data_IF_424995050126
#
_entry.id   IF_424995050126
#
_cell.length_a   1.000
_cell.length_b   1.000
_cell.length_c   1.000
_cell.angle_alpha   90.00
_cell.angle_beta   90.00
_cell.angle_gamma   90.00
#
_symmetry.space_group_name_H-M   'P 1'
#
loop_
_entity.id
_entity.type
_entity.pdbx_description
1 polymer ?
#
# COMPACT_ATOMS: atom_id res chain seq x y z
N UNK A 1 -18.92 12.07 21.01
CA UNK A 1 -18.06 10.38 20.86
C UNK A 1 -16.95 10.25 19.40
N UNK A 2 -17.06 10.86 18.35
CA UNK A 2 -15.84 11.48 17.52
C UNK A 2 -14.92 11.79 18.02
N UNK A 3 -14.52 13.00 18.57
CA UNK A 3 -13.42 13.66 19.26
C UNK A 3 -12.41 12.16 19.98
N UNK A 4 -12.76 11.56 20.63
CA UNK A 4 -12.34 10.92 21.67
C UNK A 4 -11.51 9.57 20.41
N UNK A 5 -12.05 9.13 19.65
CA UNK A 5 -11.68 8.61 18.77
C UNK A 5 -10.37 9.03 17.09
N UNK A 6 -10.44 10.66 17.31
CA UNK A 6 -9.75 11.03 16.68
C UNK A 6 -8.44 11.50 17.51
N UNK A 7 -8.69 11.61 18.35
CA UNK A 7 -7.24 12.22 19.09
C UNK A 7 -6.64 11.01 19.55
N UNK A 8 -7.22 9.67 19.77
CA UNK A 8 -6.65 8.28 20.06
C UNK A 8 -5.91 7.83 18.86
N UNK A 9 -6.39 8.29 17.43
CA UNK A 9 -5.64 7.71 15.96
C UNK A 9 -4.41 8.68 16.04
N UNK A 10 -4.98 9.97 16.25
CA UNK A 10 -3.56 11.30 16.09
C UNK A 10 -2.15 10.67 17.04
N UNK A 11 -2.58 10.31 18.39
CA UNK A 11 -1.59 9.75 19.15
C UNK A 11 -0.63 8.80 18.62
N UNK A 12 -1.46 7.65 17.97
CA UNK A 12 -0.88 6.79 17.84
C UNK A 12 -0.38 6.98 16.51
N UNK A 13 -1.18 7.65 15.34
CA UNK A 13 -0.15 8.02 13.86
C UNK A 13 1.44 8.47 14.78
N UNK A 14 0.90 10.13 15.28
CA UNK A 14 2.39 10.41 15.64
C UNK A 14 3.38 9.66 16.39
N UNK A 15 2.75 8.96 17.31
CA UNK A 15 4.20 8.05 18.28
C UNK A 15 4.16 6.63 17.38
N UNK A 16 3.51 6.25 16.63
CA UNK A 16 4.28 4.91 15.45
C UNK A 16 4.66 5.66 14.26
N UNK A 17 3.83 6.23 13.93
CA UNK A 17 4.54 6.86 12.22
C UNK A 17 5.75 7.71 12.35
N UNK A 18 5.57 9.02 12.98
CA UNK A 18 6.61 10.27 12.87
C UNK A 18 7.65 9.69 14.72
N UNK A 19 7.65 8.97 15.33
CA UNK A 19 8.64 8.54 16.15
C UNK A 19 9.45 7.03 15.93
N UNK A 20 8.79 6.15 16.28
CA UNK A 20 9.31 4.34 16.16
C UNK A 20 9.74 4.09 14.95
N UNK A 21 8.48 4.52 13.91
CA UNK A 21 8.30 3.71 12.57
C UNK A 21 9.00 4.64 11.44
N UNK A 22 9.99 5.77 11.50
CA UNK A 22 9.99 6.89 11.12
C UNK A 22 9.86 6.62 9.80
N UNK A 23 9.16 6.60 8.45
CA UNK A 23 9.48 5.82 7.37
C UNK A 23 11.05 6.17 6.63
N UNK A 24 11.25 7.26 6.30
CA UNK A 24 12.51 7.48 5.66
C UNK A 24 13.58 6.71 6.19
N UNK A 25 13.95 6.88 7.73
CA UNK A 25 14.63 6.19 8.66
C UNK A 25 14.23 4.64 8.37
N UNK A 26 13.80 4.06 8.58
CA UNK A 26 13.74 2.53 8.18
C UNK A 26 13.99 2.27 6.48
N UNK A 27 13.21 3.27 5.85
CA UNK A 27 13.83 2.69 4.26
C UNK A 27 15.04 2.55 4.17
N UNK A 28 15.52 3.65 4.58
CA UNK A 28 17.34 3.74 4.77
C UNK A 28 18.32 2.66 5.32
N UNK A 29 17.40 2.15 6.93
CA UNK A 29 18.05 1.59 7.06
C UNK A 29 17.88 -0.24 6.81
N UNK A 30 16.89 -0.49 5.92
CA UNK A 30 16.31 -1.52 4.81
C UNK A 30 17.19 -1.26 3.76
N UNK A 31 17.48 -0.29 3.01
CA UNK A 31 18.39 -0.28 1.91
C UNK A 31 19.95 -0.54 2.54
N UNK A 32 20.42 0.02 3.23
CA UNK A 32 21.82 -0.57 4.20
C UNK A 32 21.81 -1.59 4.61
N UNK A 33 21.03 -1.80 5.10
CA UNK A 33 20.80 -3.59 5.45
C UNK A 33 20.99 -4.49 4.57
N UNK A 34 19.90 -4.68 3.57
CA UNK A 34 19.47 -5.11 2.18
C UNK A 34 21.15 -5.46 1.31
N UNK A 35 21.49 -4.02 0.80
CA UNK A 35 23.08 -3.88 0.69
C UNK A 35 24.26 -4.51 1.42
N UNK A 36 23.90 -4.63 2.67
CA UNK A 36 25.32 -5.14 3.42
C UNK A 36 25.33 -6.55 3.16
N UNK A 37 23.74 -7.45 3.52
CA UNK A 37 23.64 -8.79 3.61
C UNK A 37 23.62 -9.42 1.78
N UNK A 38 23.56 -8.92 1.24
CA UNK A 38 23.69 -9.22 -0.27
C UNK A 38 25.03 -8.92 -1.29
N UNK A 39 25.74 -7.99 -0.45
CA UNK A 39 27.36 -7.38 -1.00
C UNK A 39 28.07 -8.76 -0.30
N UNK A 40 27.61 -9.27 0.79
CA UNK A 40 28.28 -10.28 1.13
C UNK A 40 28.63 -11.55 0.27
N UNK A 41 27.13 -11.57 -0.43
CA UNK A 41 26.60 -12.85 -1.31
C UNK A 41 27.36 -12.76 -2.17
N UNK A 42 27.30 -11.72 -2.93
CA UNK A 42 27.75 -11.22 -4.42
C UNK A 42 29.51 -11.51 -4.36
N UNK A 43 30.16 -10.54 -3.02
CA UNK A 43 31.36 -10.80 -3.14
C UNK A 43 32.08 -12.20 -2.87
N UNK A 44 30.96 -13.12 -2.58
CA UNK A 44 31.55 -14.60 -1.96
C UNK A 44 31.41 -15.64 -3.68
N UNK A 45 30.37 -14.98 -4.42
CA UNK A 45 30.27 -15.49 -5.85
C UNK A 45 31.29 -14.99 -6.42
N UNK A 46 32.15 -13.99 -6.65
CA UNK A 46 32.72 -12.78 -7.71
C UNK A 46 34.52 -13.84 -6.80
N UNK A 47 34.31 -14.06 -6.07
CA UNK A 47 35.37 -14.64 -5.25
C UNK A 47 35.64 -16.40 -5.52
N UNK A 48 34.44 -16.92 -5.43
CA UNK A 48 34.71 -18.25 -5.53
C UNK A 48 33.84 -19.06 -6.07
N UNK A 49 32.96 -18.49 -7.24
CA UNK A 49 32.33 -19.01 -8.71
C UNK A 49 31.35 -20.03 -8.60
N UNK A 50 31.12 -20.34 -7.25
CA UNK A 50 29.99 -21.02 -6.86
C UNK A 50 28.71 -20.27 -6.98
N UNK A 51 28.21 -20.34 -8.19
CA UNK A 51 26.47 -19.71 -8.89
C UNK A 51 25.47 -20.66 -8.09
N UNK A 52 26.40 -22.42 -7.70
CA UNK A 52 25.01 -22.93 -7.22
C UNK A 52 24.38 -22.70 -5.75
N UNK A 53 25.24 -21.75 -5.10
CA UNK A 53 24.90 -21.22 -3.28
C UNK A 53 23.96 -19.84 -3.74
N UNK A 54 23.92 -19.52 -4.69
CA UNK A 54 23.74 -18.22 -5.15
C UNK A 54 21.89 -18.46 -5.34
N UNK A 55 21.29 -18.46 -3.94
CA UNK A 55 19.67 -18.74 -4.00
C UNK A 55 18.90 -17.51 -4.93
N UNK A 56 19.16 -17.82 -5.47
CA UNK A 56 18.72 -16.48 -6.63
C UNK A 56 17.46 -16.29 -6.90
N UNK A 57 16.43 -17.20 -6.62
CA UNK A 57 14.73 -17.07 -5.79
C UNK A 57 14.93 -16.30 -5.00
N UNK A 58 15.90 -16.45 -3.79
CA UNK A 58 15.37 -15.67 -2.91
C UNK A 58 15.85 -14.56 -2.96
N UNK A 59 16.64 -13.91 -3.75
CA UNK A 59 17.74 -12.55 -3.93
C UNK A 59 16.09 -11.68 -4.81
N UNK A 60 15.52 -12.31 -5.54
CA UNK A 60 14.43 -11.67 -6.00
C UNK A 60 13.53 -11.62 -6.12
N UNK A 61 12.99 -12.37 -5.16
CA UNK A 61 12.12 -11.93 -3.86
C UNK A 61 12.02 -11.05 -3.27
N UNK A 62 13.46 -11.30 -2.61
CA UNK A 62 13.98 -9.89 -1.37
C UNK A 62 13.61 -8.99 -2.63
N UNK A 63 14.33 -8.30 -3.56
CA UNK A 63 14.43 -7.39 -3.84
C UNK A 63 13.14 -6.76 -4.63
N UNK A 64 12.05 -8.25 -5.11
CA UNK A 64 10.68 -7.45 -5.36
C UNK A 64 9.94 -7.12 -4.42
N UNK A 65 10.33 -7.27 -3.37
CA UNK A 65 9.28 -7.19 -1.81
C UNK A 65 10.02 -6.02 -1.14
N UNK A 66 11.48 -6.03 -1.24
CA UNK A 66 11.73 -4.24 -0.86
C UNK A 66 11.63 -3.00 -1.53
N UNK A 67 11.66 -3.20 -2.74
CA UNK A 67 11.11 -2.35 -3.91
C UNK A 67 9.16 -2.43 -4.07
N UNK A 68 9.02 -3.34 -3.60
CA UNK A 68 7.19 -2.90 -3.81
C UNK A 68 7.14 -1.54 -2.42
N UNK A 69 7.79 -2.52 -1.59
CA UNK A 69 7.77 -1.39 -0.18
C UNK A 69 8.11 -0.24 -0.25
N UNK A 70 9.23 0.00 -0.45
CA UNK A 70 9.87 1.31 -1.01
C UNK A 70 8.76 2.07 -1.73
N UNK A 71 7.93 1.65 -2.60
CA UNK A 71 7.59 2.51 -3.67
C UNK A 71 5.69 2.63 -3.27
N UNK A 72 5.83 1.66 -2.06
CA UNK A 72 4.20 2.35 -1.42
C UNK A 72 5.09 2.92 -0.20
N UNK A 73 5.33 3.39 0.40
CA UNK A 73 6.28 4.58 1.43
C UNK A 73 6.11 5.62 0.98
N UNK A 74 6.85 6.09 -0.28
CA UNK A 74 7.36 7.11 -1.08
C UNK A 74 6.24 7.68 -1.79
N UNK A 75 5.12 6.69 -2.42
CA UNK A 75 4.08 6.75 -2.75
C UNK A 75 2.72 7.49 -1.09
N UNK A 76 2.95 7.04 -0.26
CA UNK A 76 2.24 7.51 1.03
C UNK A 76 2.91 9.17 1.28
N UNK A 77 4.20 8.98 1.77
CA UNK A 77 4.89 9.75 1.38
C UNK A 77 4.50 11.41 1.15
N UNK A 78 4.55 11.26 -0.67
CA UNK A 78 4.20 12.51 -1.30
C UNK A 78 2.80 12.83 -1.53
N UNK A 79 2.31 11.73 -0.58
CA UNK A 79 0.40 12.18 -0.44
C UNK A 79 -0.35 12.29 -1.82
N UNK A 80 0.85 12.29 -3.19
CA UNK A 80 -0.20 12.09 -4.22
C UNK A 80 0.09 10.81 -5.05
N UNK A 81 -1.22 10.00 -5.95
CA UNK A 81 -0.59 9.08 -6.34
C UNK A 81 0.40 9.04 -7.51
N UNK A 82 1.57 8.13 -7.81
CA UNK A 82 2.24 8.09 -8.74
C UNK A 82 1.49 8.80 -10.06
N UNK A 83 2.05 9.21 -10.64
CA UNK A 83 1.71 9.71 -12.31
C UNK A 83 1.44 7.93 -13.06
N UNK A 84 0.57 7.89 -14.08
CA UNK A 84 -0.20 6.76 -14.60
C UNK A 84 0.45 5.40 -15.13
N UNK A 85 2.28 6.56 -15.64
CA UNK A 85 2.76 5.08 -15.48
C UNK A 85 4.08 5.21 -14.10
N UNK A 86 3.99 5.49 -12.67
CA UNK A 86 4.38 5.00 -11.84
C UNK A 86 3.27 3.99 -10.91
N UNK A 87 2.11 4.54 -11.43
CA UNK A 87 1.20 3.54 -10.56
C UNK A 87 0.98 2.32 -11.89
N UNK A 88 0.98 2.29 -13.16
CA UNK A 88 1.25 1.10 -13.88
C UNK A 88 2.76 0.21 -13.51
N UNK A 89 3.56 1.06 -13.09
CA UNK A 89 5.05 0.08 -12.42
C UNK A 89 4.57 -0.66 -11.55
N UNK A 90 3.95 0.18 -10.36
CA UNK A 90 3.51 -0.39 -9.08
C UNK A 90 2.91 -1.91 -9.43
N UNK A 91 1.87 -1.39 -10.04
CA UNK A 91 0.78 -3.00 -10.62
C UNK A 91 1.72 -4.14 -10.89
N UNK A 92 2.61 -3.78 -11.78
CA UNK A 92 3.21 -4.86 -12.26
C UNK A 92 4.01 -5.58 -11.65
N UNK A 93 4.93 -4.63 -10.53
CA UNK A 93 5.43 -5.34 -9.64
C UNK A 93 4.89 -5.99 -8.44
N UNK A 94 3.45 -5.65 -8.22
CA UNK A 94 2.65 -6.57 -7.30
C UNK A 94 2.11 -7.58 -7.90
N UNK A 95 1.82 -7.12 -8.90
CA UNK A 95 1.48 -8.58 -10.02
C UNK A 95 2.47 -9.84 -9.73
N UNK A 96 3.66 -8.98 -10.35
CA UNK A 96 4.93 -10.04 -10.46
C UNK A 96 4.99 -10.79 -8.79
N UNK A 97 5.13 -9.89 -7.79
CA UNK A 97 5.10 -10.51 -6.22
C UNK A 97 3.82 -11.73 -5.94
N UNK A 98 2.46 -11.17 -6.57
CA UNK A 98 1.61 -11.70 -6.12
C UNK A 98 1.87 -13.33 -7.01
N UNK A 99 2.46 -13.40 -8.18
CA UNK A 99 2.65 -14.05 -8.93
C UNK A 99 4.08 -15.37 -8.38
N UNK A 100 4.85 -14.72 -7.64
CA UNK A 100 5.66 -15.37 -7.06
C UNK A 100 5.26 -15.96 -5.60
N UNK A 101 3.91 -15.29 -5.06
CA UNK A 101 2.92 -16.05 -4.11
C UNK A 101 2.48 -17.13 -4.57
N UNK A 102 1.98 -17.01 -5.49
CA UNK A 102 0.72 -17.95 -5.68
C UNK A 102 1.88 -19.37 -6.39
N UNK A 103 2.77 -18.85 -7.22
CA UNK A 103 3.39 -20.60 -7.81
C UNK A 103 4.53 -20.66 -7.84
N UNK A 104 5.43 -19.70 -6.96
CA UNK A 104 6.14 -20.51 -6.75
C UNK A 104 6.32 -21.05 -5.64
N UNK A 105 7.29 -22.45 -5.82
CA UNK A 105 6.88 -23.81 -4.50
C UNK A 105 7.55 -23.69 -3.55
N UNK A 106 8.45 -22.97 -2.99
CA UNK A 106 9.34 -22.52 -1.98
C UNK A 106 8.68 -21.26 -1.11
N UNK A 107 7.56 -20.33 -1.91
CA UNK A 107 7.36 -19.02 -1.18
C UNK A 107 5.93 -18.95 -0.77
N UNK A 108 5.07 -19.58 -2.00
CA UNK A 108 3.74 -20.31 -1.76
C UNK A 108 3.12 -20.58 -0.51
N UNK A 109 2.59 -20.52 0.42
CA UNK A 109 1.97 -21.35 0.81
C UNK A 109 0.90 -22.04 0.65
N UNK A 110 0.34 -21.94 -0.85
CA UNK A 110 -0.73 -23.06 -1.62
C UNK A 110 0.31 -24.33 -1.66
N UNK A 111 1.16 -24.33 -1.36
CA UNK A 111 2.01 -26.15 -1.34
C UNK A 111 2.59 -26.09 0.01
N UNK A 112 2.50 -25.56 0.62
CA UNK A 112 2.85 -25.96 2.51
C UNK A 112 1.50 -26.99 2.54
N UNK A 113 1.72 -27.58 3.72
CA UNK A 113 0.72 -28.58 4.49
C UNK A 113 -0.24 -27.81 5.25
N UNK A 114 -0.67 -26.39 4.81
CA UNK A 114 -1.95 -26.04 5.64
C UNK A 114 -3.08 -26.44 4.96
N UNK A 115 -4.06 -26.25 5.70
CA UNK A 115 -5.37 -26.56 5.77
C UNK A 115 -6.00 -26.51 4.61
N UNK A 116 -6.47 -27.13 3.88
CA UNK A 116 -7.28 -26.90 2.31
C UNK A 116 -7.84 -25.35 2.22
N UNK A 117 -8.87 -25.17 3.76
CA UNK A 117 -9.58 -23.48 3.67
C UNK A 117 -8.46 -22.49 3.65
N UNK A 118 -7.67 -22.27 4.64
CA UNK A 118 -6.96 -21.40 4.35
C UNK A 118 -6.31 -21.31 2.93
N UNK A 119 -5.99 -22.40 2.10
CA UNK A 119 -5.43 -22.39 0.67
C UNK A 119 -6.54 -21.53 -0.43
N UNK A 120 -7.56 -22.23 -0.29
CA UNK A 120 -8.93 -20.78 -1.21
C UNK A 120 -9.25 -19.82 -0.18
N UNK A 121 -8.65 -19.32 0.77
CA UNK A 121 -9.02 -17.93 1.42
C UNK A 121 -7.54 -17.04 0.98
N UNK A 122 -6.24 -17.84 0.60
CA UNK A 122 -5.35 -16.77 0.02
C UNK A 122 -5.51 -16.66 -1.44
N UNK A 123 -5.44 -17.83 -1.97
CA UNK A 123 -6.06 -17.69 -3.78
C UNK A 123 -7.45 -16.83 -4.01
N UNK A 124 -8.30 -16.39 -2.94
CA UNK A 124 -9.11 -15.64 -3.04
C UNK A 124 -9.07 -14.24 -2.67
N UNK A 125 -8.26 -14.39 -1.72
CA UNK A 125 -7.06 -12.75 -1.45
C UNK A 125 -6.85 -12.16 -2.67
N UNK A 126 -6.32 -12.91 -3.39
CA UNK A 126 -5.10 -12.62 -4.29
C UNK A 126 -6.03 -12.57 -6.01
N UNK A 127 -7.68 -13.24 -5.62
CA UNK A 127 -8.31 -12.91 -7.20
C UNK A 127 -9.45 -11.78 -6.74
N UNK A 128 -9.56 -11.35 -5.61
CA UNK A 128 -10.39 -10.33 -5.35
C UNK A 128 -10.42 -9.13 -5.90
N UNK A 129 -9.45 -8.58 -5.93
CA UNK A 129 -8.67 -7.39 -6.61
C UNK A 129 -9.11 -7.66 -8.05
N UNK A 130 -8.63 -8.60 -8.86
CA UNK A 130 -9.08 -8.44 -9.97
C UNK A 130 -10.86 -8.54 -10.38
N UNK A 131 -11.21 -9.60 -9.00
CA UNK A 131 -13.30 -9.43 -9.80
C UNK A 131 -13.55 -8.53 -9.42
N UNK A 132 -12.87 -7.27 -8.65
CA UNK A 132 -13.44 -5.77 -8.73
C UNK A 132 -13.60 -5.29 -9.78
N UNK A 133 -12.37 -5.39 -10.40
CA UNK A 133 -11.92 -4.72 -11.69
C UNK A 133 -12.76 -5.25 -12.64
N UNK A 134 -12.45 -5.97 -12.78
CA UNK A 134 -13.84 -6.83 -13.70
C UNK A 134 -15.38 -6.58 -13.60
N UNK A 135 -16.01 -6.22 -12.36
CA UNK A 135 -17.09 -5.93 -12.01
C UNK A 135 -17.10 -4.44 -12.39
N UNK A 136 -16.07 -3.41 -12.29
CA UNK A 136 -16.20 -1.80 -12.17
C UNK A 136 -15.85 -2.51 -14.27
N UNK A 137 -15.33 -2.82 -14.96
CA UNK A 137 -15.16 -2.47 -16.44
C UNK A 137 -16.52 -3.71 -17.22
N UNK A 138 -17.40 -4.15 -16.47
CA UNK A 138 -18.47 -4.51 -17.26
C UNK A 138 -19.53 -3.18 -16.41
N UNK A 139 -19.94 -3.18 -15.54
CA UNK A 139 -20.61 -1.26 -14.91
C UNK A 139 -20.26 -0.47 -16.15
N UNK A 140 -19.11 -0.05 -16.18
CA UNK A 140 -18.59 0.69 -17.07
C UNK A 140 -18.97 0.42 -18.45
N UNK A 141 -18.95 -0.57 -19.20
CA UNK A 141 -19.65 -1.03 -20.15
C UNK A 141 -20.81 -1.66 -20.05
N UNK A 142 -21.87 -1.41 -19.87
CA UNK A 142 -23.57 -1.72 -19.22
C UNK A 142 -24.01 0.13 -19.05
N UNK A 143 -23.20 0.91 -19.09
CA UNK A 143 -24.15 2.38 -18.98
C UNK A 143 -24.25 2.73 -19.84
N UNK A 144 -25.63 3.54 -19.91
CA UNK A 144 -26.04 4.08 -21.64
C UNK A 144 -25.28 5.18 -22.14
N UNK A 145 -25.82 5.17 -23.47
CA UNK A 145 -24.37 5.92 -24.31
C UNK A 145 -24.46 7.39 -23.51
N UNK A 146 -25.84 8.29 -23.42
CA UNK A 146 -25.75 9.41 -22.36
C UNK A 146 -24.96 9.77 -21.50
N UNK A 147 -24.77 8.50 -20.62
CA UNK A 147 -24.14 8.00 -18.94
C UNK A 147 -22.54 7.81 -19.30
N UNK A 148 -21.90 7.59 -20.33
CA UNK A 148 -20.91 6.99 -20.34
C UNK A 148 -19.56 8.07 -20.22
N UNK A 149 -19.38 8.27 -18.88
CA UNK A 149 -18.21 8.82 -18.59
C UNK A 149 -17.04 8.28 -19.22
N UNK A 150 -16.06 8.73 -19.60
CA UNK A 150 -14.72 8.07 -20.16
C UNK A 150 -14.73 7.15 -19.37
N UNK A 151 -13.74 6.24 -19.74
CA UNK A 151 -13.42 5.27 -18.39
C UNK A 151 -12.30 6.03 -18.16
N UNK A 152 -11.82 6.18 -16.58
CA UNK A 152 -10.65 6.66 -15.83
C UNK A 152 -9.84 5.70 -15.82
N UNK A 153 -9.03 5.34 -16.67
CA UNK A 153 -8.27 4.62 -16.72
C UNK A 153 -7.16 4.48 -15.16
N UNK A 154 -6.63 5.51 -14.77
CA UNK A 154 -5.88 6.10 -14.32
C UNK A 154 -6.51 5.71 -12.58
N UNK A 155 -7.76 5.60 -12.18
CA UNK A 155 -8.24 5.59 -11.50
C UNK A 155 -8.48 4.08 -10.79
N UNK A 156 -9.13 3.15 -12.05
CA UNK A 156 -9.17 1.60 -12.16
C UNK A 156 -7.61 1.35 -11.91
N UNK A 157 -6.23 1.77 -12.17
CA UNK A 157 -4.74 1.19 -11.60
C UNK A 157 -5.04 1.60 -10.06
N UNK A 158 -5.57 3.03 -9.43
CA UNK A 158 -5.47 3.17 -8.49
C UNK A 158 -5.31 2.58 -7.14
N UNK A 159 -7.19 2.37 -7.48
CA UNK A 159 -7.71 1.49 -6.84
C UNK A 159 -7.40 -0.35 -6.76
N UNK A 160 -6.90 -0.99 -8.12
CA UNK A 160 -6.59 -2.27 -7.85
C UNK A 160 -5.13 -1.77 -7.16
N UNK A 161 -3.88 -1.00 -6.97
CA UNK A 161 -3.17 -1.04 -6.41
C UNK A 161 -3.29 -1.52 -4.81
N UNK A 162 -4.54 -0.38 -4.55
CA UNK A 162 -4.69 -0.02 -3.10
C UNK A 162 -5.82 -1.63 -2.51
N UNK A 163 -5.93 -2.16 -3.34
CA UNK A 163 -6.92 -3.58 -3.17
C UNK A 163 -5.81 -4.65 -3.03
N UNK A 164 -5.03 -4.34 -3.94
CA UNK A 164 -3.23 -5.43 -4.06
C UNK A 164 -2.77 -5.62 -2.74
N UNK A 165 -2.49 -4.10 -2.27
CA UNK A 165 -1.51 -3.57 -0.80
C UNK A 165 -1.63 -4.49 0.28
N UNK A 166 -2.81 -4.92 0.81
CA UNK A 166 -2.92 -5.68 2.20
C UNK A 166 -2.60 -7.29 1.84
N UNK A 167 -2.96 -7.59 0.73
CA UNK A 167 -2.29 -8.76 -0.12
C UNK A 167 -1.43 -9.06 0.13
N UNK A 168 -0.25 -8.04 -0.85
CA UNK A 168 0.74 -8.46 -0.95
C UNK A 168 1.77 -7.79 0.33
N UNK A 169 1.09 -6.99 1.36
CA UNK A 169 2.43 -6.78 2.74
C UNK A 169 2.08 -8.08 3.74
N UNK A 170 0.66 -8.65 3.67
CA UNK A 170 0.61 -9.37 4.60
C UNK A 170 1.31 -11.02 4.08
N UNK A 171 1.43 -11.45 2.91
CA UNK A 171 1.73 -12.47 2.33
C UNK A 171 3.11 -12.43 2.42
N UNK A 172 4.11 -11.00 1.73
CA UNK A 172 5.53 -10.65 2.17
C UNK A 172 6.31 -10.71 3.29
N UNK A 173 5.49 -10.94 4.26
CA UNK A 173 6.19 -11.21 5.59
C UNK A 173 6.69 -12.87 5.97
N UNK A 174 6.21 -13.66 5.13
CA UNK A 174 6.95 -15.10 5.21
C UNK A 174 8.09 -15.26 3.85
N UNK A 175 7.72 -14.23 3.14
CA UNK A 175 9.38 -14.24 2.18
C UNK A 175 10.36 -13.40 2.71
N UNK A 176 10.00 -12.61 4.06
CA UNK A 176 11.64 -11.82 4.25
C UNK A 176 12.44 -13.28 4.21
N UNK A 177 13.96 -13.01 3.76
CA UNK A 177 14.74 -14.16 3.46
C UNK A 177 15.29 -14.43 4.99
N UNK A 178 15.04 -15.87 5.47
CA UNK A 178 15.85 -15.74 6.93
C UNK A 178 17.09 -16.63 6.77
N UNK A 179 17.62 -17.26 5.23
CA UNK A 179 18.52 -17.54 5.22
C UNK A 179 19.86 -16.33 4.30
N UNK A 180 20.64 -16.25 4.60
CA UNK A 180 21.75 -15.39 4.61
C UNK A 180 23.48 -16.06 4.99
N UNK A 181 23.56 -17.28 4.23
CA UNK A 181 24.46 -18.28 4.48
C UNK A 181 26.25 -17.09 4.93
N UNK A 182 26.58 -16.29 4.17
CA UNK A 182 27.05 -15.55 3.95
C UNK A 182 27.12 -14.12 4.71
N UNK A 183 26.62 -13.80 5.61
CA UNK A 183 26.49 -12.60 6.21
C UNK A 183 27.61 -12.85 7.22
N UNK A 184 28.52 -11.54 6.99
CA UNK A 184 29.47 -12.11 7.90
C UNK A 184 29.04 -11.45 9.11
N UNK A 185 28.23 -10.68 9.38
CA UNK A 185 27.60 -9.60 10.78
C UNK A 185 26.42 -10.48 11.41
N UNK A 186 26.25 -11.18 12.15
CA UNK A 186 24.49 -11.67 12.59
C UNK A 186 23.43 -10.65 12.96
N UNK A 187 24.35 -9.49 13.22
CA UNK A 187 23.72 -7.89 13.64
C UNK A 187 23.30 -7.18 12.40
N UNK A 188 24.13 -7.72 10.91
CA UNK A 188 23.29 -7.05 9.22
C UNK A 188 22.16 -7.66 9.32
N UNK A 189 22.00 -8.45 9.38
CA UNK A 189 20.91 -9.96 9.50
C UNK A 189 19.69 -9.55 10.04
N UNK A 190 19.68 -9.61 11.14
CA UNK A 190 19.05 -9.04 12.34
C UNK A 190 18.11 -7.30 12.04
N UNK A 191 19.04 -6.36 11.72
CA UNK A 191 18.55 -5.23 11.43
C UNK A 191 17.91 -4.98 9.96
N UNK A 192 18.36 -6.15 9.02
CA UNK A 192 17.76 -6.66 8.22
C UNK A 192 16.02 -7.08 7.88
N UNK A 193 16.12 -8.04 8.88
CA UNK A 193 14.87 -8.67 9.36
C UNK A 193 13.79 -7.72 9.98
N UNK A 194 14.16 -6.58 10.81
CA UNK A 194 13.41 -5.66 11.59
C UNK A 194 13.17 -4.70 10.58
N UNK A 195 14.10 -3.98 9.93
CA UNK A 195 13.72 -2.95 8.88
C UNK A 195 12.66 -3.62 7.98
N UNK A 196 12.83 -4.49 6.71
CA UNK A 196 11.63 -4.95 6.35
C UNK A 196 10.24 -5.39 7.33
N UNK A 197 10.48 -5.98 8.27
CA UNK A 197 8.91 -5.91 9.42
C UNK A 197 8.36 -4.69 9.39
N UNK A 198 8.96 -3.95 10.15
CA UNK A 198 8.72 -2.11 10.02
C UNK A 198 8.35 -1.72 9.05
N UNK A 199 9.20 -1.56 7.96
CA UNK A 199 8.65 -0.69 6.55
C UNK A 199 6.79 -1.79 6.22
N UNK A 200 7.10 -2.96 6.18
CA UNK A 200 5.36 -3.53 5.95
C UNK A 200 4.68 -3.44 6.80
N UNK A 201 5.15 -3.40 8.07
CA UNK A 201 3.92 -2.87 9.33
C UNK A 201 3.07 -1.35 8.65
N UNK A 202 4.35 -0.71 8.56
CA UNK A 202 4.02 0.77 8.34
C UNK A 202 3.03 0.88 7.26
N UNK A 203 3.09 0.16 5.82
CA UNK A 203 2.60 -0.08 4.92
C UNK A 203 0.89 -0.25 5.14
N UNK A 204 0.87 -1.40 6.03
CA UNK A 204 -0.34 -1.84 6.72
C UNK A 204 -1.12 -1.01 7.18
N UNK A 205 -0.56 -0.17 7.75
CA UNK A 205 -0.83 0.82 8.87
C UNK A 205 -1.63 2.06 8.44
N UNK A 206 -0.79 3.05 7.63
CA UNK A 206 -0.97 3.57 6.24
C UNK A 206 -2.04 3.20 5.35
N UNK A 207 -2.50 2.20 5.03
CA UNK A 207 -3.38 1.48 4.33
C UNK A 207 -4.60 1.26 4.66
N UNK A 208 -4.91 0.93 6.36
CA UNK A 208 -5.64 1.19 7.31
C UNK A 208 -6.09 2.77 7.46
N UNK A 209 -5.47 3.33 7.66
CA UNK A 209 -5.85 5.24 8.16
C UNK A 209 -6.04 5.41 7.16
N UNK A 210 -5.98 5.02 5.41
CA UNK A 210 -6.23 5.52 4.65
C UNK A 210 -7.75 5.20 4.29
N UNK A 211 -8.07 3.41 4.73
CA UNK A 211 -9.36 3.07 4.41
C UNK A 211 -10.62 3.87 5.15
N UNK A 212 -10.13 3.78 6.76
CA UNK A 212 -11.08 4.51 7.37
C UNK A 212 -10.98 5.74 7.67
N UNK A 213 -10.22 6.50 6.97
CA UNK A 213 -10.57 8.04 6.50
C UNK A 213 -11.56 7.61 5.47
N UNK A 214 -11.48 7.46 4.28
CA UNK A 214 -12.46 7.38 3.14
C UNK A 214 -14.05 6.81 3.87
N UNK A 215 -13.97 5.57 4.64
CA UNK A 215 -14.99 5.35 5.25
C UNK A 215 -15.81 6.63 6.20
N UNK A 216 -15.03 6.85 6.83
CA UNK A 216 -15.23 8.02 7.59
C UNK A 216 -15.92 9.45 7.32
N UNK A 217 -14.92 9.99 5.85
CA UNK A 217 -15.27 11.28 5.55
C UNK A 217 -16.28 11.26 4.49
N UNK A 218 -17.01 9.99 3.70
CA UNK A 218 -18.13 9.86 2.92
C UNK A 218 -17.52 10.39 1.81
N UNK A 219 -16.03 10.76 1.43
CA UNK A 219 -15.47 11.16 0.49
C UNK A 219 -15.82 10.58 -1.27
N UNK A 220 -16.69 9.50 -1.10
CA UNK A 220 -17.29 9.19 -2.37
C UNK A 220 -18.51 9.79 -3.21
N UNK A 221 -18.97 11.05 -2.48
CA UNK A 221 -20.08 11.64 -2.60
C UNK A 221 -20.08 12.02 -4.01
N UNK A 222 -18.64 12.70 -4.69
CA UNK A 222 -18.18 14.33 -5.51
C UNK A 222 -17.16 13.76 -6.61
N UNK A 223 -16.66 12.84 -6.76
CA UNK A 223 -16.15 12.30 -8.23
C UNK A 223 -14.36 13.19 -8.08
N UNK A 224 -14.13 14.04 -7.45
CA UNK A 224 -13.25 14.92 -7.07
C UNK A 224 -12.41 15.17 -6.14
N UNK A 225 -11.51 14.34 -5.32
CA UNK A 225 -10.80 14.48 -4.79
C UNK A 225 -9.56 15.01 -5.38
N UNK A 226 -9.39 16.17 -5.86
CA UNK A 226 -8.40 16.70 -6.89
C UNK A 226 -6.86 16.25 -6.31
N UNK A 227 -6.62 16.17 -4.83
CA UNK A 227 -5.36 15.70 -4.62
C UNK A 227 -5.52 15.00 -2.82
N UNK A 228 -5.67 13.66 -2.86
CA UNK A 228 -5.14 12.80 -1.57
C UNK A 228 -4.90 13.29 -0.55
N UNK A 229 -3.82 13.84 -0.80
CA UNK A 229 -2.44 14.62 -0.04
C UNK A 229 -3.04 15.77 0.99
N UNK A 230 -3.98 16.02 0.62
CA UNK A 230 -4.88 17.68 1.73
C UNK A 230 -5.57 16.22 2.58
N UNK A 231 -5.71 14.83 2.61
CA UNK A 231 -6.17 14.12 3.57
C UNK A 231 -5.26 13.43 4.15
N UNK A 232 -3.75 13.49 4.16
CA UNK A 232 -3.14 13.15 4.48
C UNK A 232 -1.98 14.01 5.20
N UNK A 233 -2.24 14.85 4.75
CA UNK A 233 -1.58 16.19 5.81
C UNK A 233 -2.21 15.91 7.23
N UNK A 234 -1.39 15.86 8.22
CA UNK A 234 -2.04 15.61 9.60
C UNK A 234 -3.24 15.96 9.86
N UNK A 235 -4.30 15.41 9.90
CA UNK A 235 -6.25 15.68 10.19
C UNK A 235 -5.73 16.69 11.33
N UNK A 236 -5.99 18.19 11.09
CA UNK A 236 -6.42 18.64 12.02
C UNK A 236 -7.86 18.89 11.57
N UNK A 237 -9.03 18.03 12.28
CA UNK A 237 -9.72 17.72 12.53
C UNK A 237 -10.54 18.94 13.41
N UNK A 238 -10.74 20.07 13.40
CA UNK A 238 -11.33 20.80 13.82
C UNK A 238 -11.91 22.34 13.03
N UNK A 239 -12.13 22.02 11.65
CA UNK A 239 -12.88 23.40 11.42
C UNK A 239 -13.65 22.98 10.48
N UNK A 240 -15.30 22.43 10.80
CA UNK A 240 -16.25 22.77 9.92
C UNK A 240 -16.00 24.16 8.73
N UNK A 241 -15.67 24.26 7.53
CA UNK A 241 -16.05 24.61 6.72
C UNK A 241 -17.27 25.09 6.60
N UNK A 242 -17.95 26.14 7.16
CA UNK A 242 -19.06 26.42 6.79
C UNK A 242 -18.81 27.36 5.49
N UNK A 243 -19.51 26.64 4.95
CA UNK A 243 -20.64 27.05 3.38
C UNK A 243 -21.43 27.61 3.26
N UNK A 244 -21.03 29.26 3.48
CA UNK A 244 -22.63 29.99 3.56
C UNK A 244 -23.60 29.85 2.03
N UNK A 245 -23.68 29.25 1.96
CA UNK A 245 -25.13 29.29 1.02
C UNK A 245 -26.20 28.50 1.24
N UNK A 246 -27.80 28.38 1.05
CA UNK A 246 -29.05 28.23 1.34
C UNK A 246 -29.42 27.63 2.57
N UNK A 247 -29.93 28.91 3.23
CA UNK A 247 -31.08 29.30 3.80
C UNK A 247 -32.10 29.90 2.89
N UNK A 248 -32.97 28.57 2.32
CA UNK A 248 -34.04 28.83 1.87
C UNK A 248 -35.00 30.45 2.26
N UNK A 249 -34.87 30.90 0.87
CA UNK A 249 -36.31 31.69 0.70
C UNK A 249 -37.75 31.11 1.51
N UNK A 250 -38.01 32.07 2.23
CA UNK A 250 -39.42 32.52 2.23
C UNK A 250 -40.19 33.24 3.10
N UNK A 251 -40.87 34.53 2.22
CA UNK A 251 -41.99 34.94 2.25
C UNK A 251 -41.98 36.71 2.98
N UNK A 252 -42.49 37.07 2.51
CA UNK A 252 -43.32 38.30 3.26
C UNK A 252 -42.70 39.64 3.65
N UNK A 253 -43.01 41.03 2.65
CA UNK A 253 -43.97 41.90 3.24
C UNK A 253 -43.04 43.63 2.49
N UNK A 254 -43.56 43.97 1.52
CA UNK A 254 -44.09 45.67 1.42
C UNK A 254 -42.76 46.28 2.64
N UNK A 255 -42.17 47.00 2.34
CA UNK A 255 -42.64 48.88 1.86
C UNK A 255 -41.48 49.74 1.44
N UNK A 256 -41.96 50.72 0.49
CA UNK A 256 -41.12 51.53 0.05
C UNK A 256 -40.27 52.61 1.40
N UNK A 257 -39.21 52.94 1.31
CA UNK A 257 -39.56 54.47 1.02
C UNK A 257 -37.66 55.13 0.56
N UNK A 258 -37.59 55.86 -0.28
CA UNK A 258 -36.73 56.37 0.00
C UNK A 258 -34.96 56.67 -0.61
#
# INVERSE_FOLDING_TARGET
MSEFHTSTLRIIHQYFCNGIYHPVFWSVVAIAATIAVNSAQLFHLAVHGNAEFLFASDYLVDIVQVTVSLLFILRFSMGYFFGPVGETILLLLQNIGCGLLLFHHQYSLVYTPISCIIKVFIICQIACPYGIIAINIVSDWCKDDDDKTPPNYREFVIDTNNNFLPVFMGHSFLCINSKFPFAVWPVSVTLYKLAQSVIKFYCIHEFCLFEMVLIHHDIISEGLAPDYAEYYTPVVLGEVKHHPEQVFASCHGNDLCI
#
